data_IF_632092015891
#
_entry.id   IF_632092015891
#
_cell.length_a   1.000
_cell.length_b   1.000
_cell.length_c   1.000
_cell.angle_alpha   90.00
_cell.angle_beta   90.00
_cell.angle_gamma   90.00
#
_symmetry.space_group_name_H-M   'P 1'
#
loop_
_entity.id
_entity.type
_entity.pdbx_description
1 polymer ?
#
# COMPACT_ATOMS: atom_id res chain seq x y z
N UNK A 1 5.58 15.99 10.25
CA UNK A 1 5.21 14.56 10.35
C UNK A 1 4.48 14.73 11.49
N UNK A 2 2.95 13.90 11.51
CA UNK A 2 2.70 13.37 12.99
C UNK A 2 3.18 11.96 13.10
N UNK A 3 3.65 12.09 14.86
CA UNK A 3 4.02 10.90 15.23
C UNK A 3 2.63 10.29 16.05
N UNK A 4 2.70 8.87 14.91
CA UNK A 4 1.55 8.32 15.46
C UNK A 4 1.37 7.37 16.44
N UNK A 5 2.47 7.93 17.62
CA UNK A 5 2.30 6.80 19.05
C UNK A 5 1.20 7.64 20.01
N UNK A 6 0.65 8.54 19.88
CA UNK A 6 -0.06 9.36 20.14
C UNK A 6 -1.41 9.90 20.96
N UNK A 7 -1.87 9.64 19.11
CA UNK A 7 -3.46 10.22 18.56
C UNK A 7 -3.82 9.18 17.59
N UNK A 8 -5.01 8.34 17.41
CA UNK A 8 -5.47 7.41 17.03
C UNK A 8 -5.91 8.55 15.85
N UNK A 9 -5.89 8.03 14.37
CA UNK A 9 -6.33 8.27 13.36
C UNK A 9 -7.62 8.01 13.10
N UNK A 10 -8.57 9.07 12.61
CA UNK A 10 -10.35 9.26 13.03
C UNK A 10 -11.00 8.94 11.41
N UNK A 11 -9.60 8.70 10.40
CA UNK A 11 -10.23 7.94 9.36
C UNK A 11 -9.08 7.00 8.99
N UNK A 12 -9.45 5.93 8.12
CA UNK A 12 -8.21 5.02 7.55
C UNK A 12 -7.70 5.04 7.07
N UNK A 13 -5.76 4.85 7.29
CA UNK A 13 -5.01 5.67 6.39
C UNK A 13 -5.14 5.06 4.95
N UNK A 14 -4.44 5.75 4.26
CA UNK A 14 -4.44 5.07 2.71
C UNK A 14 -2.95 4.57 2.17
N UNK A 15 -2.29 4.78 3.23
CA UNK A 15 -0.99 4.03 3.58
C UNK A 15 -0.18 3.30 4.91
N UNK A 16 0.35 2.36 5.09
CA UNK A 16 0.56 1.94 6.27
C UNK A 16 2.20 1.43 5.81
N UNK A 17 3.43 1.77 6.51
CA UNK A 17 4.34 1.09 6.47
C UNK A 17 4.43 -0.28 7.63
N UNK A 18 4.95 -1.62 6.71
CA UNK A 18 5.36 -2.63 7.66
C UNK A 18 6.08 -2.55 8.58
N UNK A 19 5.29 -3.13 9.12
CA UNK A 19 5.67 -3.04 10.97
C UNK A 19 5.37 -2.05 11.72
N UNK A 20 4.77 -0.72 11.26
CA UNK A 20 4.31 0.09 11.89
C UNK A 20 3.10 -0.40 12.93
N UNK A 21 2.73 0.43 14.15
CA UNK A 21 1.65 0.56 14.72
C UNK A 21 0.44 1.28 14.45
N UNK A 22 -0.65 1.28 14.21
CA UNK A 22 -1.88 2.02 13.47
C UNK A 22 -3.24 1.97 14.34
N UNK A 23 -3.21 3.33 15.29
CA UNK A 23 -4.41 3.11 15.79
C UNK A 23 -5.64 3.96 15.11
N UNK A 24 -6.85 3.22 15.27
CA UNK A 24 -8.00 3.96 14.10
C UNK A 24 -9.04 4.20 15.50
N UNK A 25 -9.71 5.09 15.62
CA UNK A 25 -10.82 5.40 16.56
C UNK A 25 -11.99 5.94 15.13
N UNK A 26 -13.27 5.32 15.71
CA UNK A 26 -14.42 5.10 14.78
C UNK A 26 -15.76 5.45 15.71
N UNK A 27 -15.55 6.74 16.31
CA UNK A 27 -16.26 7.36 17.22
C UNK A 27 -17.60 7.77 16.72
N UNK A 28 -17.75 8.09 15.01
CA UNK A 28 -18.94 7.97 14.17
C UNK A 28 -20.00 6.68 14.42
N UNK A 29 -19.43 5.42 14.55
CA UNK A 29 -19.93 3.89 14.72
C UNK A 29 -20.38 3.79 15.89
N UNK A 30 -20.08 4.85 17.46
CA UNK A 30 -20.50 4.45 18.19
C UNK A 30 -22.13 4.51 18.92
N UNK A 31 -22.62 5.76 18.34
CA UNK A 31 -24.28 6.15 18.28
C UNK A 31 -24.97 5.02 17.66
N UNK A 32 -24.51 4.27 16.66
CA UNK A 32 -25.17 3.06 15.62
C UNK A 32 -24.83 1.14 16.45
N UNK A 33 -23.68 1.44 16.57
CA UNK A 33 -23.67 0.33 16.90
C UNK A 33 -22.57 0.08 18.24
N UNK A 34 -23.01 0.54 19.48
CA UNK A 34 -22.56 0.61 21.13
C UNK A 34 -22.40 -0.83 21.61
N UNK A 35 -21.14 -1.03 21.92
CA UNK A 35 -20.70 -2.09 22.58
C UNK A 35 -21.50 -2.97 23.46
N UNK A 36 -22.07 -2.00 24.45
CA UNK A 36 -22.83 -1.93 25.62
C UNK A 36 -24.31 -2.69 24.85
N UNK A 37 -24.91 -2.71 23.50
CA UNK A 37 -25.65 -3.53 23.11
C UNK A 37 -25.87 -4.67 22.22
N UNK A 38 -24.65 -5.30 22.96
CA UNK A 38 -23.67 -6.47 22.28
C UNK A 38 -23.56 -6.62 21.11
N UNK A 39 -23.20 -5.71 19.91
CA UNK A 39 -22.46 -5.34 18.85
C UNK A 39 -20.91 -5.52 19.19
N UNK A 40 -19.86 -6.31 17.75
CA UNK A 40 -18.75 -6.47 17.80
C UNK A 40 -18.38 -6.13 16.59
N UNK A 41 -17.19 -5.58 16.63
CA UNK A 41 -16.67 -4.43 15.57
C UNK A 41 -15.31 -5.55 15.38
N UNK A 42 -15.04 -5.78 13.24
CA UNK A 42 -13.79 -6.85 13.49
C UNK A 42 -13.35 -6.10 11.88
N UNK A 43 -12.61 -5.41 11.84
CA UNK A 43 -11.63 -5.34 10.67
C UNK A 43 -11.18 -6.18 10.28
N UNK A 44 -11.25 -6.67 8.61
CA UNK A 44 -10.51 -7.21 7.95
C UNK A 44 -9.54 -7.16 6.75
N UNK A 45 -8.34 -7.26 6.78
CA UNK A 45 -7.44 -7.13 5.74
C UNK A 45 -7.01 -8.02 5.10
N UNK A 46 -6.94 -7.83 3.05
CA UNK A 46 -7.07 -9.02 2.89
C UNK A 46 -6.23 -8.44 1.57
N UNK A 47 -5.01 -9.40 1.26
CA UNK A 47 -4.20 -8.87 -0.11
C UNK A 47 -4.82 -10.02 -0.49
N UNK A 48 -4.72 -9.62 -2.53
CA UNK A 48 -4.66 -10.52 -3.54
C UNK A 48 -4.18 -11.71 -3.50
N UNK A 49 -4.73 -13.10 -3.30
CA UNK A 49 -3.91 -14.45 -3.28
C UNK A 49 -3.33 -14.64 -1.49
N UNK A 50 -3.77 -13.85 -0.62
CA UNK A 50 -2.99 -13.64 0.39
C UNK A 50 -4.17 -14.29 1.36
N UNK A 51 -3.71 -14.64 3.27
CA UNK A 51 -4.69 -14.49 4.00
C UNK A 51 -5.35 -13.26 4.44
N UNK A 52 -6.49 -13.53 5.09
CA UNK A 52 -7.60 -12.22 5.95
C UNK A 52 -6.84 -12.12 7.20
N UNK A 53 -5.94 -11.23 7.22
CA UNK A 53 -5.71 -10.70 8.50
C UNK A 53 -7.09 -9.91 9.59
N UNK A 54 -7.48 -10.75 10.42
CA UNK A 54 -8.78 -10.61 11.46
C UNK A 54 -7.96 -9.38 12.25
N UNK A 55 -8.78 -8.39 12.68
CA UNK A 55 -8.64 -7.43 14.01
C UNK A 55 -9.95 -7.36 14.90
N UNK A 56 -9.62 -7.20 15.82
CA UNK A 56 -10.63 -7.18 16.27
C UNK A 56 -11.01 -5.63 17.01
N UNK A 57 -12.03 -4.61 16.79
CA UNK A 57 -11.95 -3.48 17.79
C UNK A 57 -11.94 -3.57 19.26
N UNK A 58 -11.68 -2.69 19.74
CA UNK A 58 -12.14 -2.30 21.60
C UNK A 58 -12.82 -1.07 21.56
N UNK A 59 -13.69 -1.25 22.69
CA UNK A 59 -14.48 -0.49 23.22
C UNK A 59 -13.66 0.36 24.03
N UNK A 60 -13.78 1.77 24.34
CA UNK A 60 -13.09 2.62 25.33
C UNK A 60 -14.47 3.83 25.49
N UNK A 61 -13.83 4.38 26.03
CA UNK A 61 -14.62 5.77 26.51
C UNK A 61 -15.59 6.52 25.64
N UNK A 62 -14.71 6.71 24.58
CA UNK A 62 -15.12 7.72 23.15
C UNK A 62 -15.82 6.60 22.39
N UNK A 63 -15.30 5.54 22.10
CA UNK A 63 -16.03 4.93 21.22
C UNK A 63 -14.84 3.78 20.59
N UNK A 64 -14.90 2.83 19.37
CA UNK A 64 -14.37 2.00 18.92
C UNK A 64 -13.05 1.99 18.04
N UNK A 65 -11.91 1.52 18.86
CA UNK A 65 -10.51 1.86 18.73
C UNK A 65 -10.41 0.35 18.54
N UNK A 66 -9.56 0.52 17.65
CA UNK A 66 -9.22 -0.35 16.35
C UNK A 66 -7.27 -0.12 16.26
N UNK A 67 -6.78 -1.08 17.25
CA UNK A 67 -5.36 -1.34 17.03
C UNK A 67 -4.55 -2.11 16.04
N UNK A 68 -3.60 -1.89 14.89
CA UNK A 68 -3.39 -2.62 14.02
C UNK A 68 -2.11 -2.82 14.33
N UNK A 69 -1.18 -3.72 14.04
CA UNK A 69 -0.19 -4.13 13.93
C UNK A 69 -0.13 -4.31 12.81
N UNK A 70 0.84 -3.76 11.88
CA UNK A 70 1.66 -4.47 10.50
C UNK A 70 2.77 -4.85 10.52
N UNK A 71 2.98 -5.86 11.49
CA UNK A 71 4.05 -6.38 11.53
C UNK A 71 4.18 -7.77 10.95
N UNK A 72 4.70 -8.19 10.04
CA UNK A 72 4.70 -9.29 8.96
C UNK A 72 3.95 -9.16 7.94
N UNK A 73 3.34 -7.88 7.67
CA UNK A 73 2.39 -7.55 6.22
C UNK A 73 3.31 -7.32 5.57
N UNK A 74 3.58 -8.29 4.11
CA UNK A 74 4.36 -7.70 2.90
C UNK A 74 3.97 -6.69 2.16
N UNK A 75 4.77 -5.73 2.01
CA UNK A 75 4.42 -4.41 1.31
C UNK A 75 3.63 -4.54 -0.15
N UNK A 76 2.96 -4.22 -0.18
CA UNK A 76 1.49 -4.17 -1.56
C UNK A 76 0.49 -3.80 -1.22
N UNK A 77 -0.58 -3.51 -2.15
CA UNK A 77 -1.90 -3.16 -2.33
C UNK A 77 -2.39 -4.28 -1.55
N UNK A 78 -3.46 -3.73 -0.55
CA UNK A 78 -4.25 -4.72 0.59
C UNK A 78 -5.95 -3.80 0.77
N UNK A 79 -6.93 -4.59 0.68
CA UNK A 79 -8.28 -4.10 0.58
C UNK A 79 -8.27 -4.62 2.09
N UNK A 80 -9.55 -3.28 2.56
CA UNK A 80 -9.84 -4.01 4.22
C UNK A 80 -11.64 -4.18 4.22
N UNK A 81 -12.36 -4.15 5.07
CA UNK A 81 -13.60 -4.14 5.37
C UNK A 81 -13.69 -4.06 6.84
N UNK A 82 -14.43 -3.84 7.29
CA UNK A 82 -15.29 -3.59 8.49
C UNK A 82 -16.67 -3.95 8.84
N UNK A 83 -16.86 -4.86 9.61
CA UNK A 83 -17.69 -5.59 9.83
C UNK A 83 -18.20 -5.83 11.22
N UNK A 84 -19.52 -5.65 11.03
CA UNK A 84 -20.44 -5.40 12.74
C UNK A 84 -21.02 -6.75 12.99
N UNK A 85 -21.08 -7.91 14.30
CA UNK A 85 -21.62 -8.62 14.16
C UNK A 85 -22.56 -8.55 15.67
N UNK A 86 -24.06 -9.09 15.32
CA UNK A 86 -24.82 -8.72 16.59
C UNK A 86 -25.28 -10.06 16.58
N UNK A 87 -25.52 -10.81 18.07
CA UNK A 87 -26.42 -11.79 18.14
C UNK A 87 -27.13 -12.60 17.70
N UNK A 88 -28.68 -10.81 17.38
CA UNK A 88 -30.08 -11.46 16.86
C UNK A 88 -30.14 -10.77 15.53
N UNK A 89 -29.01 -9.85 15.41
CA UNK A 89 -29.09 -9.14 13.74
C UNK A 89 -28.26 -9.46 12.80
N UNK A 90 -27.31 -10.45 13.08
CA UNK A 90 -26.47 -11.48 12.53
C UNK A 90 -25.29 -10.31 12.06
N UNK A 91 -24.46 -10.35 11.23
CA UNK A 91 -23.06 -9.87 10.57
C UNK A 91 -23.60 -9.08 9.43
N UNK A 92 -23.20 -7.94 9.33
CA UNK A 92 -23.08 -6.70 7.92
C UNK A 92 -21.55 -6.11 8.14
N UNK A 93 -21.48 -5.82 6.84
CA UNK A 93 -20.49 -4.99 6.52
C UNK A 93 -20.63 -4.05 6.40
N UNK A 94 -19.90 -2.42 6.96
CA UNK A 94 -20.45 -1.39 7.62
C UNK A 94 -19.56 -0.21 6.57
N UNK A 95 -18.06 -0.47 6.06
CA UNK A 95 -17.36 0.03 5.30
C UNK A 95 -16.36 -0.87 4.92
N UNK A 96 -15.70 -0.51 3.68
CA UNK A 96 -14.49 -1.09 2.98
C UNK A 96 -13.48 -0.01 2.13
N UNK A 97 -12.27 -0.10 1.93
CA UNK A 97 -11.82 0.23 1.24
C UNK A 97 -10.19 -0.51 0.78
N UNK A 98 -8.93 0.23 -0.21
CA UNK A 98 -8.37 -0.07 -0.28
C UNK A 98 -7.04 0.59 1.00
N UNK A 99 -6.03 0.00 0.85
CA UNK A 99 -4.45 0.55 1.83
C UNK A 99 -3.72 0.21 1.06
N UNK A 100 -2.15 1.13 0.73
CA UNK A 100 -1.21 0.43 0.38
C UNK A 100 -0.53 -0.23 1.83
N UNK A 101 0.32 -1.30 1.65
CA UNK A 101 1.50 -1.31 3.00
C UNK A 101 2.78 -0.71 2.24
N UNK A 102 3.11 -0.14 2.82
CA UNK A 102 4.73 0.41 2.24
C UNK A 102 5.97 -0.16 3.16
N UNK A 103 7.03 -0.50 2.22
CA UNK A 103 7.97 -1.33 2.86
C UNK A 103 8.44 -0.55 4.37
N UNK A 104 9.15 -1.60 4.80
CA UNK A 104 9.76 -1.24 6.41
C UNK A 104 11.12 -0.80 5.92
N UNK A 105 11.71 0.34 5.86
CA UNK A 105 12.67 1.28 5.82
C UNK A 105 13.78 0.70 6.94
N UNK A 106 13.84 -0.13 7.96
CA UNK A 106 14.51 -0.53 8.45
C UNK A 106 15.06 -2.41 8.46
N UNK A 107 14.23 -2.43 7.75
CA UNK A 107 14.23 -3.75 7.44
C UNK A 107 15.35 -3.75 6.59
N UNK A 108 16.45 -4.04 6.57
CA UNK A 108 17.39 -4.51 5.21
C UNK A 108 17.85 -5.54 5.11
N UNK A 109 16.53 -6.70 4.15
CA UNK A 109 16.96 -8.00 4.18
C UNK A 109 17.78 -7.28 2.44
N UNK A 110 18.59 -8.84 2.52
CA UNK A 110 19.26 -8.46 1.70
C UNK A 110 18.94 -8.60 0.17
N UNK A 111 17.71 -9.18 0.32
CA UNK A 111 16.78 -9.11 -0.92
C UNK A 111 16.05 -8.16 -0.84
N UNK A 112 16.10 -7.16 -0.33
CA UNK A 112 14.69 -5.91 -0.22
C UNK A 112 15.60 -4.36 -1.21
N UNK A 113 14.93 -5.03 -1.66
CA UNK A 113 14.83 -3.85 -3.23
C UNK A 113 13.94 -2.50 -2.57
N UNK A 114 14.03 -1.12 -2.60
CA UNK A 114 13.36 -0.62 -1.91
C UNK A 114 12.46 0.21 -3.37
N UNK A 115 13.17 -0.36 -4.71
CA UNK A 115 12.53 0.09 -5.74
C UNK A 115 10.92 -0.39 -5.89
N UNK A 116 10.21 0.99 -6.43
CA UNK A 116 8.81 0.29 -6.68
C UNK A 116 8.74 -0.94 -7.71
N UNK A 117 7.42 -1.51 -7.80
CA UNK A 117 7.45 -2.77 -8.58
C UNK A 117 7.53 -2.41 -10.03
N UNK A 118 6.94 -0.98 -10.35
CA UNK A 118 7.28 -0.65 -12.20
C UNK A 118 8.67 -0.43 -12.27
N UNK A 119 9.96 0.31 -11.15
CA UNK A 119 10.98 0.09 -11.72
C UNK A 119 11.75 -1.68 -11.55
N UNK A 120 11.08 -2.20 -10.95
CA UNK A 120 11.53 -3.93 -10.84
C UNK A 120 11.29 -4.35 -11.82
N UNK A 121 10.33 -4.52 -12.28
CA UNK A 121 9.46 -4.95 -13.72
C UNK A 121 10.20 -4.15 -14.77
N UNK A 122 10.36 -2.86 -14.86
CA UNK A 122 11.51 -2.07 -15.67
C UNK A 122 12.99 -2.87 -15.78
N UNK A 123 13.37 -2.87 -14.73
CA UNK A 123 14.88 -2.96 -14.51
C UNK A 123 14.96 -4.52 -15.21
N UNK A 124 14.26 -5.76 -14.92
CA UNK A 124 13.96 -7.19 -15.36
C UNK A 124 13.49 -7.47 -16.93
N UNK A 125 13.21 -6.10 -17.36
CA UNK A 125 12.72 -6.51 -18.84
C UNK A 125 14.10 -5.31 -19.40
N UNK A 126 15.10 -4.69 -19.14
CA UNK A 126 15.77 -4.50 -19.46
C UNK A 126 16.62 -5.38 -19.29
N UNK A 127 17.16 -5.79 -18.19
CA UNK A 127 18.05 -7.28 -18.25
C UNK A 127 17.76 -8.65 -19.28
N UNK A 128 16.80 -8.94 -19.85
CA UNK A 128 16.17 -9.75 -20.60
C UNK A 128 16.56 -9.39 -22.06
N UNK A 129 16.30 -7.88 -22.24
CA UNK A 129 16.26 -7.03 -23.34
C UNK A 129 18.16 -7.52 -23.67
N UNK A 130 18.95 -6.87 -22.67
CA UNK A 130 20.22 -6.82 -22.80
C UNK A 130 21.01 -8.68 -23.13
N UNK A 131 20.25 -9.15 -22.35
CA UNK A 131 20.73 -10.34 -22.64
C UNK A 131 20.26 -11.24 -23.90
N UNK A 132 19.15 -10.82 -24.36
CA UNK A 132 18.65 -11.32 -26.04
C UNK A 132 19.30 -10.18 -27.49
N UNK A 133 19.95 -9.20 -26.86
CA UNK A 133 20.25 -8.02 -27.78
C UNK A 133 21.96 -9.26 -28.42
N UNK A 134 22.43 -9.79 -27.33
CA UNK A 134 23.61 -11.19 -27.36
C UNK A 134 23.15 -12.25 -27.91
N UNK A 135 21.71 -12.49 -28.71
CA UNK A 135 21.20 -13.71 -28.82
C UNK A 135 20.49 -13.73 -30.05
N UNK A 136 20.84 -14.30 -31.11
CA UNK A 136 19.88 -13.68 -32.21
C UNK A 136 18.64 -15.03 -32.64
N UNK A 137 18.81 -15.75 -32.07
CA UNK A 137 17.27 -16.49 -32.00
C UNK A 137 16.14 -16.14 -31.38
N UNK A 138 14.94 -16.15 -32.45
CA UNK A 138 13.48 -15.79 -31.74
C UNK A 138 12.89 -17.03 -31.03
N UNK A 139 12.90 -18.02 -32.21
CA UNK A 139 12.83 -19.59 -31.53
C UNK A 139 14.18 -20.49 -31.36
N UNK A 140 13.91 -21.66 -30.53
CA UNK A 140 14.66 -22.61 -30.65
C UNK A 140 13.79 -23.66 -30.43
N UNK A 141 14.39 -24.82 -31.49
CA UNK A 141 14.11 -26.02 -31.19
C UNK A 141 14.57 -27.19 -30.22
N UNK A 142 14.17 -27.22 -28.94
CA UNK A 142 15.16 -28.26 -28.24
C UNK A 142 15.40 -29.65 -28.77
N UNK A 143 16.52 -29.88 -29.02
CA UNK A 143 16.66 -30.92 -29.32
C UNK A 143 15.70 -32.69 -28.59
N UNK A 144 14.64 -32.31 -28.01
CA UNK A 144 13.66 -33.20 -27.61
C UNK A 144 12.51 -32.92 -27.74
N UNK A 145 12.07 -31.93 -29.44
CA UNK A 145 11.25 -31.81 -30.05
C UNK A 145 10.33 -30.58 -29.46
N UNK A 146 10.46 -30.21 -28.45
CA UNK A 146 9.67 -28.69 -27.86
C UNK A 146 10.08 -27.32 -28.26
N UNK A 147 8.86 -27.13 -28.72
CA UNK A 147 9.27 -25.16 -29.40
C UNK A 147 8.71 -24.72 -28.15
N UNK A 148 9.78 -23.79 -27.73
CA UNK A 148 9.91 -22.76 -26.93
C UNK A 148 10.01 -21.30 -27.64
N UNK A 149 8.55 -21.00 -27.45
CA UNK A 149 7.93 -19.68 -27.92
C UNK A 149 8.07 -18.32 -26.87
N UNK A 150 9.36 -17.94 -27.36
CA UNK A 150 9.68 -16.19 -26.55
C UNK A 150 8.72 -15.35 -26.85
N UNK A 151 8.99 -14.42 -26.33
CA UNK A 151 7.58 -13.37 -26.59
C UNK A 151 8.51 -12.43 -27.25
N UNK A 152 8.21 -12.16 -28.40
CA UNK A 152 8.81 -10.80 -29.31
C UNK A 152 9.62 -10.05 -28.81
N UNK A 153 10.47 -9.79 -29.45
CA UNK A 153 11.61 -8.55 -29.39
C UNK A 153 10.59 -6.89 -29.01
N UNK A 154 9.65 -7.02 -30.18
CA UNK A 154 8.99 -5.98 -30.48
C UNK A 154 8.19 -5.93 -29.15
N UNK A 155 7.15 -7.30 -28.87
CA UNK A 155 6.59 -6.98 -27.22
C UNK A 155 7.32 -6.36 -26.23
N UNK A 156 9.02 -6.93 -26.24
CA UNK A 156 9.42 -6.49 -25.26
C UNK A 156 9.72 -4.80 -25.28
N UNK A 157 9.67 -4.42 -26.13
CA UNK A 157 10.35 -2.84 -26.25
C UNK A 157 8.54 -2.11 -26.07
N UNK A 158 7.43 -2.76 -25.95
CA UNK A 158 6.43 -2.03 -25.73
C UNK A 158 6.41 -2.19 -24.17
N UNK A 159 6.74 -3.45 -23.54
CA UNK A 159 5.89 -3.38 -21.94
C UNK A 159 7.12 -2.38 -21.52
N UNK A 160 8.65 -2.36 -21.72
CA UNK A 160 9.46 -1.56 -21.45
C UNK A 160 8.66 -0.02 -21.13
N UNK A 161 8.45 0.52 -22.50
CA UNK A 161 7.74 1.94 -22.90
C UNK A 161 6.70 1.83 -21.71
N UNK A 162 5.67 0.67 -21.66
CA UNK A 162 5.13 1.41 -20.68
C UNK A 162 5.22 1.23 -19.38
N UNK A 163 6.19 0.61 -18.71
CA UNK A 163 7.00 0.72 -17.52
C UNK A 163 7.59 1.75 -17.13
N UNK A 164 8.49 2.27 -17.92
CA UNK A 164 9.11 3.58 -17.96
C UNK A 164 8.00 4.72 -17.67
N UNK A 165 6.79 4.79 -18.16
CA UNK A 165 6.13 5.39 -18.27
C UNK A 165 5.60 5.19 -16.25
N UNK A 166 5.35 4.74 -16.31
CA UNK A 166 4.84 4.64 -14.88
C UNK A 166 6.06 4.76 -13.71
N UNK A 167 6.97 4.31 -14.14
CA UNK A 167 8.19 4.88 -13.31
C UNK A 167 8.28 6.27 -13.29
N UNK A 168 8.35 6.88 -14.15
CA UNK A 168 8.10 8.48 -14.12
C UNK A 168 7.32 9.03 -13.96
N UNK A 169 5.98 8.95 -13.71
CA UNK A 169 4.76 9.13 -13.05
C UNK A 169 4.68 9.07 -11.56
N UNK A 170 5.38 7.81 -11.25
CA UNK A 170 5.72 7.92 -9.18
C UNK A 170 6.83 8.78 -9.00
N UNK A 171 7.82 9.04 -9.78
CA UNK A 171 8.93 9.73 -9.47
C UNK A 171 8.32 11.32 -9.26
N UNK A 172 7.67 11.64 -10.15
CA UNK A 172 6.73 13.43 -10.65
C UNK A 172 5.69 13.08 -9.26
N UNK A 173 4.91 11.90 -8.82
CA UNK A 173 4.41 12.18 -7.51
C UNK A 173 5.25 12.14 -6.35
N UNK A 174 6.14 11.64 -6.17
CA UNK A 174 7.29 11.57 -5.30
C UNK A 174 7.90 12.85 -4.92
N UNK A 175 8.18 13.68 -6.25
CA UNK A 175 8.68 15.10 -6.28
C UNK A 175 7.71 16.35 -5.47
N UNK A 176 6.72 15.94 -6.18
CA UNK A 176 5.39 17.19 -6.00
C UNK A 176 5.05 16.97 -4.31
N UNK A 177 5.29 15.78 -4.02
CA UNK A 177 5.30 15.76 -2.18
C UNK A 177 6.06 16.19 -1.57
N UNK A 178 7.35 16.40 -2.18
CA UNK A 178 8.84 16.95 -1.77
C UNK A 178 8.65 18.19 -1.49
N UNK A 179 7.97 18.39 -3.15
CA UNK A 179 8.28 20.01 -3.11
C UNK A 179 7.09 20.83 -2.38
N UNK A 180 5.96 20.51 -2.21
CA UNK A 180 4.86 21.18 -1.46
C UNK A 180 5.32 21.45 -0.48
N UNK A 181 6.37 19.61 0.71
CA UNK A 181 7.10 20.33 2.13
C UNK A 181 8.00 21.40 2.11
N UNK A 182 8.59 21.87 0.86
CA UNK A 182 9.47 22.85 0.44
C UNK A 182 9.28 24.72 0.79
N UNK A 183 7.93 24.06 -0.10
CA UNK A 183 7.06 25.23 -0.25
C UNK A 183 6.61 25.73 1.10
N UNK A 184 6.19 25.39 2.16
CA UNK A 184 5.65 25.81 3.13
C UNK A 184 6.51 26.09 4.72
N UNK A 185 7.78 26.05 4.54
CA UNK A 185 8.69 26.43 5.05
C UNK A 185 9.27 28.34 5.11
N UNK A 186 8.65 28.36 4.02
CA UNK A 186 9.28 29.47 3.38
C UNK A 186 7.87 30.87 3.31
N UNK A 187 7.09 30.96 3.93
CA UNK A 187 6.46 32.17 4.10
C UNK A 187 5.99 32.74 5.87
N UNK A 188 6.94 32.83 6.28
CA UNK A 188 6.79 33.58 8.01
C UNK A 188 7.71 34.86 8.00
N UNK A 189 7.29 35.82 7.07
CA UNK A 189 7.89 37.02 7.14
C UNK A 189 7.36 38.23 6.97
N UNK A 190 7.26 38.56 8.61
CA UNK A 190 6.63 39.32 8.81
C UNK A 190 6.98 40.81 8.26
N UNK A 191 6.20 41.35 6.95
CA UNK A 191 5.39 42.90 6.63
C UNK A 191 5.06 44.13 7.86
N UNK A 192 5.88 44.31 8.41
CA UNK A 192 5.28 45.22 9.29
C UNK A 192 5.35 46.90 8.34
N UNK A 193 4.03 46.83 7.45
CA UNK A 193 4.09 48.10 7.22
C UNK A 193 3.21 49.03 8.61
N UNK A 194 4.25 50.30 9.37
CA UNK A 194 3.34 51.11 9.62
C UNK A 194 3.48 52.35 9.14
N UNK A 195 2.31 53.00 8.77
CA UNK A 195 2.07 54.41 8.89
C UNK A 195 2.86 55.52 9.34
#
# INVERSE_FOLDING_TARGET
MGNLLSAPLTVEPDTITAGDTVRIRRDDLSSLYPQGEGYALVYHFQRTGGAIDAVDATWDAEGWLITVAASGWEPGPRSWSAVVTHGSYGRRTIASGSLTVLPDPTVVDASFDPRSHARKVLDAIEAVIERRASKTHEETTLSDGRQVKSIPHAELMRLRGHYAALVAAEQRQSDQRRGLRRGLRRGGGTLKARF
#
